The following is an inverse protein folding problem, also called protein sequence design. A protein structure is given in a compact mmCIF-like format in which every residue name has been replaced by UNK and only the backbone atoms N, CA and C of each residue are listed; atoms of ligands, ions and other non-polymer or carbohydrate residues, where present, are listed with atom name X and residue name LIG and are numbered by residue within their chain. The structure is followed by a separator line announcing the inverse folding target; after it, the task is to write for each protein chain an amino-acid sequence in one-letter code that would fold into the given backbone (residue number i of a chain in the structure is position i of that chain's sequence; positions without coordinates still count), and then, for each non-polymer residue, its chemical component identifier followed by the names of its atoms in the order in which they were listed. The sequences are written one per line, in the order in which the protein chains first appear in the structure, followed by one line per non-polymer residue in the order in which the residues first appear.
data_IF_812781822180
#
_entry.id   IF_812781822180
#
_cell.length_a   1.000
_cell.length_b   1.000
_cell.length_c   1.000
_cell.angle_alpha   90.00
_cell.angle_beta   90.00
_cell.angle_gamma   90.00
#
_symmetry.space_group_name_H-M   'P 1'
#
loop_
_entity.id
_entity.type
_entity.pdbx_description
1 polymer ?
#
# COMPACT_ATOMS: atom_id res chain seq x y z
N UNK A 1 -5.50 -8.61 -17.45
CA UNK A 1 -7.00 -8.13 -17.35
C UNK A 1 -7.50 -6.87 -17.64
N UNK A 2 -8.50 -6.97 -18.16
CA UNK A 2 -8.87 -6.23 -19.36
C UNK A 2 -9.62 -4.73 -18.02
N UNK A 3 -10.44 -5.26 -17.41
CA UNK A 3 -10.89 -4.05 -16.48
C UNK A 3 -10.23 -3.80 -14.78
N UNK A 4 -8.88 -4.40 -15.09
CA UNK A 4 -7.87 -3.35 -14.16
C UNK A 4 -7.59 -2.36 -14.77
N UNK A 5 -8.41 -1.20 -13.41
CA UNK A 5 -7.87 0.23 -13.63
C UNK A 5 -6.14 0.42 -13.76
N UNK A 6 -5.87 -0.63 -11.99
CA UNK A 6 -3.97 -0.47 -12.31
C UNK A 6 -3.53 -1.36 -13.09
N UNK A 7 -4.15 -2.05 -14.36
CA UNK A 7 -3.43 -2.43 -15.33
C UNK A 7 -3.48 -1.65 -16.27
N UNK A 8 -4.25 -1.16 -16.68
CA UNK A 8 -4.31 0.08 -17.54
C UNK A 8 -3.34 1.34 -17.23
N UNK A 9 -3.56 1.77 -16.23
CA UNK A 9 -2.78 2.78 -15.61
C UNK A 9 -1.17 2.18 -16.26
N UNK A 10 -0.73 0.82 -15.84
CA UNK A 10 0.40 0.23 -16.21
C UNK A 10 1.13 0.60 -17.75
N UNK A 11 -0.18 0.13 -18.39
CA UNK A 11 -0.12 -0.19 -19.78
C UNK A 11 0.02 1.29 -20.26
N UNK A 12 0.16 2.67 -19.91
CA UNK A 12 -0.26 3.87 -20.44
C UNK A 12 -1.83 4.03 -20.45
N UNK A 13 -2.60 3.49 -20.51
CA UNK A 13 -3.72 3.63 -21.26
C UNK A 13 -4.57 4.77 -20.47
N UNK A 14 -4.45 4.51 -19.22
CA UNK A 14 -4.94 5.71 -18.18
C UNK A 14 -3.91 6.73 -17.98
N UNK A 15 -3.93 7.71 -17.18
CA UNK A 15 -2.83 8.55 -16.52
C UNK A 15 -2.72 8.50 -15.57
N UNK A 16 -2.09 8.78 -14.43
CA UNK A 16 -1.32 8.69 -13.33
C UNK A 16 -0.47 9.77 -13.40
N UNK A 17 0.11 10.22 -12.11
CA UNK A 17 0.87 11.26 -11.78
C UNK A 17 2.03 9.60 -11.15
N UNK A 18 2.73 9.57 -12.01
CA UNK A 18 4.19 8.40 -11.63
C UNK A 18 5.32 9.25 -10.92
N UNK A 19 5.29 8.56 -9.75
CA UNK A 19 7.00 8.86 -9.03
C UNK A 19 7.93 8.57 -9.35
N UNK A 20 8.18 7.15 -9.53
CA UNK A 20 8.68 5.97 -9.91
C UNK A 20 8.15 5.06 -10.35
N UNK A 21 9.10 4.38 -10.95
CA UNK A 21 8.98 3.47 -12.41
C UNK A 21 9.61 2.33 -12.81
N UNK A 22 10.19 1.12 -12.33
CA UNK A 22 11.33 0.18 -13.13
C UNK A 22 10.74 -0.69 -13.62
N UNK A 23 11.17 -2.23 -13.69
CA UNK A 23 10.31 -3.31 -14.46
C UNK A 23 9.98 -4.01 -13.92
N UNK A 24 9.64 -3.75 -12.42
CA UNK A 24 8.81 -4.87 -11.57
C UNK A 24 7.70 -3.60 -10.68
N UNK A 25 8.21 -2.77 -10.44
CA UNK A 25 7.41 -1.87 -9.79
C UNK A 25 7.02 -0.24 -10.41
N UNK A 26 5.89 -0.16 -10.36
CA UNK A 26 5.08 1.72 -10.59
C UNK A 26 4.46 2.28 -9.67
N UNK A 27 4.91 3.34 -9.18
CA UNK A 27 4.51 4.11 -7.95
C UNK A 27 4.08 5.22 -8.46
N UNK A 28 2.63 5.52 -8.29
CA UNK A 28 2.04 6.23 -8.64
C UNK A 28 1.29 7.01 -7.29
N UNK A 29 0.79 8.57 -7.60
CA UNK A 29 0.06 9.28 -6.26
C UNK A 29 -1.57 8.58 -6.52
N UNK A 30 -1.83 8.61 -5.15
CA UNK A 30 -3.64 8.13 -4.96
C UNK A 30 -4.24 9.42 -4.95
N UNK A 31 -5.38 9.51 -5.93
CA UNK A 31 -6.39 10.22 -6.36
C UNK A 31 -7.09 10.45 -4.98
N UNK A 32 -7.18 9.86 -4.09
CA UNK A 32 -8.01 9.74 -3.05
C UNK A 32 -6.79 10.12 -1.50
N UNK A 33 -5.97 10.31 -1.27
CA UNK A 33 -5.54 10.89 -0.64
C UNK A 33 -5.60 10.72 1.09
N UNK A 34 -5.03 9.88 1.77
CA UNK A 34 -5.38 9.97 3.07
C UNK A 34 -4.69 11.23 3.73
N UNK A 35 -3.62 11.41 3.25
CA UNK A 35 -2.86 12.49 3.73
C UNK A 35 -1.49 13.11 2.60
N UNK A 36 -1.11 14.16 2.43
CA UNK A 36 -0.15 14.36 1.45
C UNK A 36 0.56 13.49 1.34
N UNK A 37 0.57 13.24 0.00
CA UNK A 37 2.04 12.34 -0.64
C UNK A 37 1.56 11.01 -0.12
N UNK A 38 0.48 10.41 -0.06
CA UNK A 38 -0.20 9.03 -0.07
C UNK A 38 0.36 8.31 -1.89
N UNK A 39 1.02 7.33 -1.36
CA UNK A 39 1.51 6.58 -2.56
C UNK A 39 1.04 5.54 -2.70
N UNK A 40 1.15 4.89 -4.26
CA UNK A 40 0.67 3.57 -4.37
C UNK A 40 1.87 2.68 -4.92
N UNK A 41 2.57 1.55 -4.50
CA UNK A 41 3.49 0.34 -4.83
C UNK A 41 3.03 -0.42 -5.49
N UNK A 42 2.69 -0.61 -7.18
CA UNK A 42 2.06 -1.43 -7.49
C UNK A 42 2.96 -2.42 -8.64
N UNK A 43 3.02 -3.81 -8.30
CA UNK A 43 3.60 -4.73 -9.17
C UNK A 43 3.14 -4.43 -10.53
N UNK A 44 4.40 -4.40 -11.83
CA UNK A 44 3.64 -4.47 -13.12
C UNK A 44 3.11 -5.75 -13.66
N UNK A 45 3.14 -7.02 -13.02
CA UNK A 45 2.66 -8.10 -13.07
C UNK A 45 1.07 -8.31 -12.69
N UNK A 46 0.40 -8.39 -12.80
CA UNK A 46 -0.93 -8.44 -12.39
C UNK A 46 -1.08 -9.56 -11.42
N UNK A 47 -1.50 -9.43 -9.92
CA UNK A 47 -1.96 -10.11 -8.78
C UNK A 47 -2.64 -10.00 -8.10
N UNK A 48 -3.44 -10.59 -7.40
CA UNK A 48 -4.93 -9.82 -6.68
C UNK A 48 -4.47 -9.27 -5.37
N UNK A 49 -3.90 -10.37 -4.53
CA UNK A 49 -3.58 -10.52 -3.43
C UNK A 49 -2.42 -10.89 -2.30
N UNK A 50 -2.48 -10.77 -1.12
CA UNK A 50 -1.24 -11.04 -0.58
C UNK A 50 -0.74 -12.51 -0.71
N UNK A 51 -2.17 -13.63 -1.65
CA UNK A 51 -1.59 -14.82 -1.59
C UNK A 51 -1.03 -15.39 -3.10
N UNK A 52 -1.07 -14.19 -3.75
CA UNK A 52 -0.53 -15.00 -5.10
C UNK A 52 0.63 -13.44 -5.72
N UNK A 53 0.59 -13.22 -4.83
CA UNK A 53 2.01 -11.71 -5.22
C UNK A 53 3.69 -12.43 -4.86
N UNK A 54 3.90 -12.35 -6.14
CA UNK A 54 5.62 -12.86 -6.11
C UNK A 54 6.43 -12.07 -5.13
N UNK A 55 7.10 -13.15 -4.46
CA UNK A 55 8.23 -12.42 -3.12
C UNK A 55 9.33 -11.44 -3.86
N UNK A 56 9.63 -11.51 -5.03
CA UNK A 56 10.46 -10.74 -6.02
C UNK A 56 10.14 -9.72 -5.81
N UNK A 57 8.66 -9.06 -6.23
CA UNK A 57 8.02 -7.64 -5.70
C UNK A 57 8.04 -7.50 -4.69
N UNK A 58 7.76 -7.95 -3.56
CA UNK A 58 7.69 -8.31 -2.12
C UNK A 58 9.39 -7.43 -1.89
N UNK A 59 10.31 -8.12 -1.81
CA UNK A 59 11.30 -7.91 -1.38
C UNK A 59 12.05 -6.58 -2.45
N UNK A 60 11.50 -6.35 -3.69
CA UNK A 60 12.13 -4.95 -4.53
C UNK A 60 11.24 -3.63 -4.07
N UNK A 61 9.76 -4.55 -3.88
CA UNK A 61 9.50 -3.01 -3.44
C UNK A 61 9.49 -2.45 -2.09
N UNK A 62 9.98 -3.11 -0.91
CA UNK A 62 10.01 -3.07 0.47
C UNK A 62 11.55 -2.23 0.16
N UNK A 63 12.78 -2.79 -0.75
CA UNK A 63 13.61 -1.86 -0.92
C UNK A 63 13.81 -0.66 -1.33
N UNK A 64 13.05 -0.52 -2.12
CA UNK A 64 12.43 0.78 -3.37
C UNK A 64 12.33 1.64 -2.02
N UNK A 65 10.89 1.23 -0.72
CA UNK A 65 10.49 2.06 -0.06
C UNK A 65 11.06 2.48 0.55
N UNK A 66 11.98 1.62 1.08
CA UNK A 66 13.37 2.43 2.03
C UNK A 66 14.51 3.11 1.47
N UNK A 67 14.87 2.84 0.51
CA UNK A 67 15.76 3.87 0.25
C UNK A 67 15.76 4.48 -1.16
N UNK A 68 14.29 4.85 -1.54
CA UNK A 68 14.33 6.03 -2.30
C UNK A 68 13.01 6.53 -2.06
N UNK A 69 11.83 6.00 -1.83
CA UNK A 69 10.55 6.41 -1.35
C UNK A 69 10.49 7.31 -0.24
N UNK A 70 10.67 6.97 0.56
CA UNK A 70 10.47 7.27 2.19
C UNK A 70 11.58 8.65 2.13
N UNK A 71 12.63 8.36 1.81
CA UNK A 71 13.52 9.48 1.60
C UNK A 71 13.36 10.47 0.70
N UNK A 72 12.65 10.42 -0.21
CA UNK A 72 11.98 11.22 -1.52
C UNK A 72 10.56 11.99 -0.06
N UNK A 73 10.05 11.02 0.12
CA UNK A 73 9.01 12.03 0.93
C UNK A 73 9.21 12.70 2.12
N UNK A 74 10.47 12.62 2.91
CA UNK A 74 10.42 13.31 4.08
C UNK A 74 11.32 14.38 3.69
N UNK A 75 12.41 14.35 2.40
CA UNK A 75 12.96 15.44 2.04
C UNK A 75 11.73 16.59 1.81
N UNK A 76 10.84 15.93 0.48
CA UNK A 76 10.19 16.89 -0.44
C UNK A 76 8.70 17.59 0.57
N UNK A 77 8.44 16.83 1.32
CA UNK A 77 7.02 16.78 2.12
C UNK A 77 7.43 17.12 3.70
N UNK A 78 8.64 16.67 4.32
CA UNK A 78 8.65 17.17 5.75
C UNK A 78 7.96 16.14 6.30
N UNK A 79 7.63 14.96 5.91
CA UNK A 79 6.56 13.85 6.59
C UNK A 79 7.20 13.46 8.26
N UNK A 80 7.03 13.22 9.19
CA UNK A 80 7.34 12.87 10.37
C UNK A 80 7.50 11.15 10.36
N UNK A 81 6.60 10.56 9.60
CA UNK A 81 6.59 8.85 9.75
C UNK A 81 5.93 8.56 8.37
N UNK A 82 6.09 7.12 8.54
CA UNK A 82 5.20 6.50 6.97
C UNK A 82 4.79 5.37 7.54
N UNK A 83 3.29 5.11 7.24
CA UNK A 83 2.61 4.07 7.52
C UNK A 83 2.41 3.05 6.21
N UNK A 84 2.47 2.04 5.78
CA UNK A 84 2.83 1.26 5.12
C UNK A 84 1.13 0.33 5.58
N UNK A 85 0.07 0.18 4.28
CA UNK A 85 -0.79 -0.59 4.50
C UNK A 85 -1.30 -1.39 3.53
N UNK A 86 -1.74 -2.51 3.36
CA UNK A 86 -1.87 -3.57 2.15
C UNK A 86 -3.54 -4.28 2.20
N UNK A 87 -4.08 -4.48 1.85
CA UNK A 87 -5.85 -4.77 2.12
C UNK A 87 -5.68 -6.20 1.09
N UNK A 88 -5.97 -7.08 1.65
CA UNK A 88 -6.48 -8.39 1.00
C UNK A 88 -8.02 -8.40 1.47
N UNK A 89 -8.86 -8.98 0.35
CA UNK A 89 -10.08 -9.43 0.45
C UNK A 89 -11.04 -8.24 0.89
N UNK A 90 -11.86 -8.46 2.05
CA UNK A 90 -12.30 -7.27 2.71
C UNK A 90 -11.34 -6.03 2.64
N UNK A 91 -12.30 -4.71 2.37
CA UNK A 91 -11.15 -3.76 2.37
C UNK A 91 -10.08 -3.36 1.36
N UNK A 92 -10.12 -4.32 0.13
CA UNK A 92 -9.69 -4.31 -0.94
C UNK A 92 -9.86 -3.50 -1.94
N UNK A 93 -10.47 -2.27 -2.23
CA UNK A 93 -10.98 -1.53 -3.01
C UNK A 93 -11.13 -2.05 -4.62
N UNK A 94 -9.78 -2.32 -4.86
CA UNK A 94 -9.46 -2.17 -6.28
C UNK A 94 -8.10 -4.24 -6.48
N UNK A 95 -8.87 -4.89 -7.04
CA UNK A 95 -7.94 -6.13 -7.25
C UNK A 95 -7.10 -6.44 -7.81
N UNK A 96 -5.56 -5.58 -7.46
CA UNK A 96 -4.73 -5.53 -8.21
C UNK A 96 -4.01 -5.33 -6.93
N UNK A 97 -2.92 -5.96 -6.20
CA UNK A 97 -2.23 -5.98 -5.29
C UNK A 97 -1.62 -4.62 -5.04
N UNK A 98 -1.72 -4.33 -4.25
CA UNK A 98 -1.04 -1.96 -4.02
C UNK A 98 -0.74 -2.03 -2.35
N UNK A 99 0.59 -1.42 -2.19
CA UNK A 99 0.85 -0.94 -0.88
C UNK A 99 0.77 0.02 -0.81
N UNK A 100 -0.03 1.01 0.01
CA UNK A 100 -0.04 1.74 0.42
C UNK A 100 1.28 2.72 1.21
N UNK A 101 2.00 3.67 0.58
CA UNK A 101 2.79 4.37 1.76
C UNK A 101 1.84 5.73 2.01
N UNK A 102 1.59 5.78 3.39
CA UNK A 102 1.02 6.85 3.59
C UNK A 102 1.79 7.80 5.07
N UNK A 103 2.27 8.79 4.34
CA UNK A 103 3.49 9.86 4.73
C UNK A 103 2.77 10.18 6.24
N UNK A 104 3.04 10.36 6.93
CA UNK A 104 2.51 10.63 8.60
C UNK A 104 3.03 12.31 9.16
N UNK A 105 2.18 12.96 9.67
CA UNK A 105 2.20 14.58 10.20
C UNK A 105 1.40 14.33 11.46
N UNK A 106 1.42 15.65 12.28
CA UNK A 106 1.05 15.48 13.68
C UNK A 106 0.24 16.10 12.96
N UNK A 107 -1.04 15.85 13.84
CA UNK A 107 -2.36 16.02 13.71
C UNK A 107 -3.36 15.44 12.39
N UNK A 108 -2.29 14.52 11.80
CA UNK A 108 -3.50 13.97 10.47
C UNK A 108 -4.35 13.23 11.06
N UNK A 109 -4.45 12.58 12.02
CA UNK A 109 -5.87 11.50 12.40
C UNK A 109 -5.59 10.19 11.41
N UNK A 110 -4.66 10.02 11.02
CA UNK A 110 -4.91 8.46 10.16
C UNK A 110 -4.29 7.48 10.49
N UNK A 111 -5.02 7.22 11.49
CA UNK A 111 -4.68 5.74 12.67
C UNK A 111 -5.75 4.86 12.19
N UNK A 112 -5.29 3.71 12.72
CA UNK A 112 -6.65 2.28 12.74
C UNK A 112 -7.05 2.40 14.06
N UNK A 113 -8.42 2.81 13.00
CA UNK A 113 -9.51 2.57 14.89
C UNK A 113 -10.46 1.59 14.43
N UNK A 114 -10.72 0.36 15.27
CA UNK A 114 -11.23 -1.08 14.83
C UNK A 114 -12.56 -0.75 16.04
N UNK A 115 -13.55 -1.70 16.22
CA UNK A 115 -14.83 -1.71 17.02
C UNK A 115 -14.26 -2.67 17.98
N UNK A 116 -13.83 -1.93 18.84
CA UNK A 116 -13.92 -2.88 20.03
C UNK A 116 -14.84 -3.40 20.73
N UNK A 117 -15.82 -3.57 20.60
CA UNK A 117 -17.40 -4.20 21.13
C UNK A 117 -17.38 -5.59 20.65
N UNK A 118 -16.46 -5.82 19.21
CA UNK A 118 -15.70 -7.08 19.01
C UNK A 118 -14.69 -7.66 19.59
N UNK A 119 -14.21 -6.99 20.25
CA UNK A 119 -13.07 -7.92 20.77
C UNK A 119 -13.18 -8.67 21.42
N UNK A 120 -12.33 -9.93 21.63
CA UNK A 120 -12.41 -10.98 22.86
C UNK A 120 -11.27 -11.19 23.67
N UNK A 121 -11.24 -11.91 24.36
CA UNK A 121 -10.56 -11.42 25.34
C UNK A 121 -8.95 -12.38 24.89
N UNK A 122 -7.82 -12.07 24.97
CA UNK A 122 -7.21 -12.10 24.61
C UNK A 122 -6.33 -13.58 24.47
N UNK A 123 -6.54 -13.94 25.88
CA UNK A 123 -6.14 -15.50 26.05
C UNK A 123 -7.33 -16.45 25.41
N UNK A 124 -8.25 -16.09 25.02
CA UNK A 124 -9.04 -16.48 23.90
C UNK A 124 -8.60 -16.91 22.65
N UNK A 125 -8.59 -15.82 22.11
CA UNK A 125 -7.91 -15.39 20.78
C UNK A 125 -6.43 -16.05 20.60
N UNK A 126 -5.28 -16.13 21.21
CA UNK A 126 -3.97 -16.70 21.64
C UNK A 126 -4.74 -18.36 21.90
N UNK A 127 -5.62 -18.69 22.42
CA UNK A 127 -5.66 -20.22 22.63
C UNK A 127 -6.32 -20.95 21.25
N UNK A 128 -7.14 -19.68 20.56
CA UNK A 128 -8.05 -19.73 19.33
C UNK A 128 -6.48 -20.29 18.27
N UNK A 129 -5.39 -19.37 18.09
CA UNK A 129 -4.50 -19.09 17.00
C UNK A 129 -3.52 -20.40 17.30
N UNK A 130 -3.40 -20.96 18.47
CA UNK A 130 -1.81 -21.66 18.90
C UNK A 130 -2.42 -23.30 18.91
N UNK A 131 -3.38 -23.73 18.39
CA UNK A 131 -3.79 -24.82 18.57
C UNK A 131 -3.58 -26.01 17.69
#
# INVERSE_FOLDING_TARGET
MNDCIFCKIIKGELPSNTIYEDEIVKVIMSIDPVTNGHLLVLPKEHCVNILDVKEEFLTHSFKIIRDNLYPLLKEKLNCEGLTLAENNFLGQAIRHFHIHLVPRYENDNADFVGNKDMLKELDEVFSLLTK
#
